data_IF_750778586832
#
_entry.id   IF_750778586832
#
_cell.length_a   1.000
_cell.length_b   1.000
_cell.length_c   1.000
_cell.angle_alpha   90.00
_cell.angle_beta   90.00
_cell.angle_gamma   90.00
#
_symmetry.space_group_name_H-M   'P 1'
#
loop_
_entity.id
_entity.type
_entity.pdbx_description
1 polymer ?
#
# COMPACT_ATOMS: atom_id res chain seq x y z
N UNK A 1 -19.59 -17.63 -16.80
CA UNK A 1 -19.40 -18.56 -18.34
C UNK A 1 -20.38 -18.74 -19.37
N UNK A 2 -20.35 -17.79 -20.82
CA UNK A 2 -21.22 -17.86 -21.49
C UNK A 2 -21.76 -19.19 -22.08
N UNK A 3 -20.72 -19.84 -21.67
CA UNK A 3 -21.07 -21.65 -22.43
C UNK A 3 -21.95 -22.26 -21.24
N UNK A 4 -21.76 -22.04 -20.07
CA UNK A 4 -22.45 -22.70 -19.13
C UNK A 4 -24.40 -21.99 -19.02
N UNK A 5 -24.42 -20.09 -19.51
CA UNK A 5 -25.53 -19.76 -19.54
C UNK A 5 -26.55 -19.96 -20.87
N UNK A 6 -25.30 -20.48 -21.93
CA UNK A 6 -26.09 -20.99 -23.00
C UNK A 6 -26.91 -22.28 -23.22
N UNK A 7 -25.95 -23.25 -21.96
CA UNK A 7 -26.66 -24.16 -21.55
C UNK A 7 -28.13 -24.47 -20.93
N UNK A 8 -27.60 -23.45 -19.35
CA UNK A 8 -28.95 -22.92 -18.87
C UNK A 8 -30.21 -22.37 -19.66
N UNK A 9 -29.77 -22.02 -21.02
CA UNK A 9 -31.12 -21.24 -21.13
C UNK A 9 -31.69 -22.49 -22.35
N UNK A 10 -31.04 -22.88 -23.02
CA UNK A 10 -31.56 -24.47 -23.97
C UNK A 10 -32.36 -25.41 -23.11
N UNK A 11 -31.74 -25.68 -21.60
CA UNK A 11 -32.31 -26.44 -20.35
C UNK A 11 -33.83 -25.70 -20.42
N UNK A 12 -33.80 -24.83 -19.56
CA UNK A 12 -35.46 -23.87 -19.82
C UNK A 12 -35.96 -23.86 -21.41
N UNK A 13 -35.42 -23.94 -22.10
CA UNK A 13 -36.18 -23.67 -23.47
C UNK A 13 -36.83 -25.39 -23.85
N UNK A 14 -36.31 -26.34 -23.13
CA UNK A 14 -37.15 -27.59 -23.37
C UNK A 14 -38.13 -27.53 -21.94
N UNK A 15 -38.12 -26.95 -20.81
CA UNK A 15 -39.22 -26.94 -20.28
C UNK A 15 -40.33 -25.89 -20.88
N UNK A 16 -40.25 -24.98 -21.94
CA UNK A 16 -41.01 -23.66 -21.62
C UNK A 16 -41.57 -24.06 -23.28
N UNK A 17 -40.68 -24.75 -24.33
CA UNK A 17 -41.39 -24.16 -25.46
C UNK A 17 -40.68 -25.89 -26.38
N UNK A 18 -40.86 -26.54 -25.50
CA UNK A 18 -40.65 -28.37 -25.50
C UNK A 18 -39.77 -28.95 -27.08
N UNK A 19 -38.99 -27.64 -27.11
CA UNK A 19 -37.25 -28.05 -27.56
C UNK A 19 -36.62 -29.31 -26.78
N UNK A 20 -36.25 -30.07 -27.88
CA UNK A 20 -35.44 -31.83 -27.12
C UNK A 20 -34.03 -31.14 -26.74
N UNK A 21 -34.22 -31.05 -25.19
CA UNK A 21 -32.71 -31.02 -25.13
C UNK A 21 -32.03 -32.22 -24.67
N UNK A 22 -32.29 -33.15 -24.61
CA UNK A 22 -31.70 -34.98 -24.76
C UNK A 22 -31.07 -34.69 -26.13
N UNK A 23 -31.71 -34.73 -26.77
CA UNK A 23 -31.53 -34.89 -28.44
C UNK A 23 -30.08 -33.66 -28.48
N UNK A 24 -29.92 -32.32 -28.60
CA UNK A 24 -29.70 -31.53 -28.23
C UNK A 24 -28.12 -31.52 -27.57
N UNK A 25 -27.99 -32.59 -26.19
CA UNK A 25 -27.44 -32.99 -25.34
C UNK A 25 -26.47 -34.00 -25.95
N UNK A 26 -27.24 -34.97 -26.69
CA UNK A 26 -26.39 -35.79 -27.37
C UNK A 26 -25.99 -35.41 -29.17
N UNK A 27 -26.33 -34.36 -29.33
CA UNK A 27 -25.48 -34.13 -30.61
C UNK A 27 -26.32 -34.05 -31.57
N UNK A 28 -27.63 -34.78 -31.31
CA UNK A 28 -28.55 -34.67 -32.38
C UNK A 28 -29.21 -33.80 -33.59
N UNK A 29 -30.04 -33.05 -31.65
CA UNK A 29 -30.53 -31.31 -32.35
C UNK A 29 -29.69 -30.60 -32.37
N UNK A 30 -29.59 -29.55 -33.49
CA UNK A 30 -29.40 -28.23 -34.00
C UNK A 30 -29.49 -27.35 -32.66
N UNK A 31 -28.53 -26.77 -31.64
CA UNK A 31 -28.78 -25.28 -30.42
C UNK A 31 -29.72 -24.29 -31.50
N UNK A 32 -30.42 -24.08 -30.82
CA UNK A 32 -31.22 -22.89 -31.05
C UNK A 32 -30.61 -21.45 -31.50
N UNK A 33 -29.45 -21.25 -30.61
CA UNK A 33 -28.59 -20.56 -31.18
C UNK A 33 -27.51 -20.41 -30.64
N UNK A 34 -26.14 -20.38 -31.67
CA UNK A 34 -24.54 -20.12 -30.94
C UNK A 34 -24.22 -19.54 -29.85
N UNK A 35 -23.24 -19.56 -29.00
CA UNK A 35 -22.39 -19.39 -28.14
C UNK A 35 -22.38 -17.74 -28.21
N UNK A 36 -21.84 -17.60 -29.88
CA UNK A 36 -21.75 -16.31 -29.83
C UNK A 36 -22.51 -15.48 -30.54
N UNK A 37 -23.64 -16.02 -30.87
CA UNK A 37 -25.16 -15.34 -30.95
C UNK A 37 -25.36 -14.97 -29.65
N UNK A 38 -25.22 -15.36 -28.46
CA UNK A 38 -25.76 -15.12 -27.25
C UNK A 38 -24.77 -14.30 -26.70
N UNK A 39 -23.37 -14.47 -27.09
CA UNK A 39 -22.50 -12.85 -26.59
C UNK A 39 -22.54 -11.93 -27.80
N UNK A 40 -22.96 -11.56 -28.76
CA UNK A 40 -23.52 -10.35 -29.15
C UNK A 40 -24.76 -9.74 -28.75
N UNK A 41 -25.71 -10.02 -28.46
CA UNK A 41 -26.86 -10.20 -27.86
C UNK A 41 -26.50 -9.60 -26.52
N UNK A 42 -26.28 -10.05 -25.29
CA UNK A 42 -25.40 -9.44 -24.58
C UNK A 42 -25.29 -8.55 -24.31
N UNK A 43 -23.82 -8.12 -25.00
CA UNK A 43 -23.08 -7.37 -25.62
C UNK A 43 -23.93 -6.14 -26.10
N UNK A 44 -24.86 -6.17 -27.21
CA UNK A 44 -25.45 -5.35 -27.63
C UNK A 44 -26.81 -5.00 -26.68
N UNK A 45 -27.23 -5.49 -26.05
CA UNK A 45 -28.36 -4.79 -24.63
C UNK A 45 -27.67 -4.26 -23.76
N UNK A 46 -26.28 -4.48 -23.87
CA UNK A 46 -26.06 -3.61 -22.46
C UNK A 46 -24.87 -2.57 -23.08
N UNK A 47 -25.01 -2.13 -24.42
CA UNK A 47 -23.85 -0.93 -24.90
C UNK A 47 -24.18 0.17 -24.32
N UNK A 48 -25.82 0.10 -24.43
CA UNK A 48 -26.23 1.57 -23.70
C UNK A 48 -26.72 1.96 -22.41
N UNK A 49 -25.86 0.80 -21.70
CA UNK A 49 -26.10 0.47 -20.29
C UNK A 49 -25.01 0.29 -19.45
N UNK A 50 -24.13 0.43 -19.72
CA UNK A 50 -22.96 0.17 -19.11
C UNK A 50 -22.93 0.24 -17.19
N UNK A 51 -23.27 1.39 -17.12
CA UNK A 51 -23.45 0.66 -14.98
C UNK A 51 -24.02 -0.31 -14.75
N UNK A 52 -25.00 -0.77 -15.55
CA UNK A 52 -26.34 -1.71 -15.17
C UNK A 52 -25.23 -3.21 -15.23
N UNK A 53 -24.55 -3.28 -16.76
CA UNK A 53 -23.57 -4.32 -16.93
C UNK A 53 -22.49 -4.46 -15.79
N UNK A 54 -21.82 -3.20 -15.30
CA UNK A 54 -20.75 -3.08 -14.88
C UNK A 54 -21.22 -3.57 -13.08
N UNK A 55 -22.49 -3.30 -12.12
CA UNK A 55 -23.21 -3.54 -11.83
C UNK A 55 -23.04 -5.17 -11.29
N UNK A 56 -24.22 -5.81 -12.46
CA UNK A 56 -24.15 -7.55 -12.55
C UNK A 56 -22.59 -8.32 -12.62
N UNK A 57 -21.62 -7.57 -13.58
CA UNK A 57 -20.17 -8.07 -13.63
C UNK A 57 -19.48 -7.94 -12.75
N UNK A 58 -19.44 -7.23 -11.92
CA UNK A 58 -18.35 -6.23 -11.41
C UNK A 58 -18.67 -6.30 -9.40
N UNK A 59 -20.04 -5.74 -10.06
CA UNK A 59 -20.66 -5.64 -8.14
C UNK A 59 -20.61 -4.19 -8.28
N UNK A 60 -21.58 -3.80 -7.20
CA UNK A 60 -22.05 -2.46 -7.14
C UNK A 60 -20.95 -1.50 -6.90
N UNK A 61 -20.03 -1.88 -5.72
CA UNK A 61 -19.15 -0.55 -5.27
C UNK A 61 -17.97 -0.38 -6.32
N UNK A 62 -17.33 -1.43 -7.26
CA UNK A 62 -16.78 -1.37 -8.75
C UNK A 62 -17.65 -0.44 -9.72
N UNK A 63 -18.62 -0.70 -9.73
CA UNK A 63 -19.63 0.04 -10.77
C UNK A 63 -19.60 1.34 -10.15
N UNK A 64 -20.27 1.54 -8.55
CA UNK A 64 -19.97 3.06 -7.97
C UNK A 64 -18.49 3.91 -8.79
N UNK A 65 -17.58 3.15 -8.35
CA UNK A 65 -16.27 3.90 -8.59
C UNK A 65 -15.81 4.23 -10.04
N UNK A 66 -16.48 3.68 -10.62
CA UNK A 66 -16.09 3.45 -12.29
C UNK A 66 -17.39 4.87 -13.15
N UNK A 67 -18.30 4.80 -12.49
CA UNK A 67 -19.22 5.72 -13.30
C UNK A 67 -20.08 6.83 -12.52
N UNK A 68 -19.99 7.00 -11.20
CA UNK A 68 -19.93 8.18 -10.65
C UNK A 68 -18.92 8.90 -10.61
N UNK A 69 -19.20 10.38 -10.67
CA UNK A 69 -18.47 11.58 -10.33
C UNK A 69 -17.80 11.64 -9.33
N UNK A 70 -16.76 12.02 -9.29
CA UNK A 70 -15.85 12.32 -8.06
C UNK A 70 -15.97 13.41 -7.67
N UNK A 71 -17.85 13.67 -6.70
CA UNK A 71 -17.63 14.85 -6.16
C UNK A 71 -16.08 15.84 -5.21
N UNK A 72 -15.87 16.83 -5.48
CA UNK A 72 -15.04 17.48 -4.44
C UNK A 72 -14.17 17.42 -4.79
N UNK A 73 -13.06 17.94 -4.53
CA UNK A 73 -11.56 17.95 -3.99
C UNK A 73 -11.22 17.84 -2.77
N UNK A 74 -10.60 16.58 -2.16
CA UNK A 74 -9.96 16.64 -0.81
C UNK A 74 -9.49 18.12 -0.51
N UNK A 75 -8.49 18.51 -0.76
CA UNK A 75 -7.70 19.48 -0.89
C UNK A 75 -8.47 20.74 -0.44
N UNK A 76 -9.62 21.02 -0.46
CA UNK A 76 -10.19 22.00 -0.30
C UNK A 76 -11.34 21.25 0.91
N UNK A 77 -11.02 20.21 1.62
CA UNK A 77 -11.43 19.68 2.94
C UNK A 77 -10.63 19.76 3.77
N UNK A 78 -9.45 19.60 3.40
CA UNK A 78 -7.92 19.58 4.13
C UNK A 78 -7.00 20.47 3.58
N UNK A 79 -7.32 22.29 4.00
CA UNK A 79 -6.68 23.47 3.31
C UNK A 79 -5.64 23.95 4.22
N UNK A 80 -5.29 23.01 5.09
CA UNK A 80 -4.01 23.14 6.18
C UNK A 80 -3.33 21.91 6.06
N UNK A 81 -1.95 21.93 6.39
CA UNK A 81 -1.05 21.10 6.32
C UNK A 81 -0.89 19.89 8.14
N UNK A 82 -1.03 19.08 8.14
CA UNK A 82 -1.35 18.15 8.77
C UNK A 82 -2.62 17.53 9.06
N UNK A 83 -3.74 18.34 8.35
CA UNK A 83 -5.20 18.12 9.15
C UNK A 83 -5.48 16.60 8.28
N UNK A 84 -4.55 16.37 7.37
CA UNK A 84 -4.69 14.83 6.53
C UNK A 84 -3.15 14.23 5.49
N UNK A 85 -3.23 13.29 6.42
CA UNK A 85 -2.10 12.49 5.14
C UNK A 85 -3.37 11.38 5.00
N UNK A 86 -2.40 11.07 3.44
CA UNK A 86 -2.61 10.16 2.60
C UNK A 86 -1.50 8.81 3.47
N UNK A 87 -1.71 7.52 3.75
CA UNK A 87 -0.95 6.60 3.72
C UNK A 87 -1.14 5.37 2.83
N UNK A 88 -0.34 4.68 2.25
CA UNK A 88 -0.60 3.84 1.35
C UNK A 88 0.71 2.83 0.85
N UNK A 89 0.32 1.68 0.26
CA UNK A 89 1.39 0.84 0.06
C UNK A 89 1.37 0.17 -1.05
N UNK A 90 2.90 -0.31 -2.09
CA UNK A 90 2.63 -0.51 -2.93
C UNK A 90 3.98 -1.44 -3.50
N UNK A 91 3.59 -2.86 -3.99
CA UNK A 91 4.97 -3.69 -4.34
C UNK A 91 5.97 -2.80 -5.63
N UNK A 92 7.50 -2.05 -5.62
CA UNK A 92 8.37 -1.74 -5.86
C UNK A 92 8.16 -1.74 -8.02
N UNK A 93 8.30 -1.26 -8.62
CA UNK A 93 8.27 -2.34 -9.85
C UNK A 93 9.69 -2.45 -10.29
N UNK A 94 10.49 -2.85 -8.98
CA UNK A 94 12.05 -3.11 -9.78
C UNK A 94 12.05 -4.15 -8.53
N UNK A 95 13.35 -4.86 -8.85
CA UNK A 95 14.45 -5.79 -8.19
C UNK A 95 15.27 -5.22 -7.45
N UNK A 96 15.78 -4.92 -6.22
CA UNK A 96 16.93 -5.26 -5.31
C UNK A 96 17.84 -6.12 -4.47
N UNK A 97 19.22 -6.48 -4.37
CA UNK A 97 19.60 -7.35 -3.51
C UNK A 97 19.57 -7.38 -2.34
N UNK A 98 19.58 -8.14 -1.86
CA UNK A 98 19.66 -8.14 0.06
C UNK A 98 21.04 -7.85 -0.13
N UNK A 99 21.17 -6.89 1.11
CA UNK A 99 23.36 -6.60 1.50
C UNK A 99 24.15 -7.53 2.30
N UNK A 100 23.28 -8.47 2.74
CA UNK A 100 24.03 -9.94 3.18
C UNK A 100 24.05 -10.76 2.21
N UNK A 101 22.93 -11.22 1.68
CA UNK A 101 22.96 -12.61 0.82
C UNK A 101 23.17 -12.43 -0.06
N UNK A 102 22.87 -10.81 -0.76
CA UNK A 102 22.76 -10.64 -2.16
C UNK A 102 21.98 -11.27 -2.67
N UNK A 103 20.97 -11.65 -2.84
CA UNK A 103 19.95 -12.44 -3.37
C UNK A 103 19.17 -11.74 -3.39
N UNK A 104 18.56 -12.01 -5.03
CA UNK A 104 17.55 -10.69 -5.54
C UNK A 104 16.26 -11.11 -4.53
N UNK A 105 15.66 -9.68 -4.69
CA UNK A 105 14.20 -9.78 -4.42
C UNK A 105 12.99 -8.06 -4.47
N UNK A 106 11.84 -8.45 -4.47
CA UNK A 106 11.34 -7.26 -4.71
C UNK A 106 10.65 -6.56 -3.20
N UNK A 107 10.91 -5.26 -2.95
CA UNK A 107 10.74 -4.38 -1.95
C UNK A 107 9.12 -4.49 -2.35
N UNK A 108 9.03 -4.05 -1.08
CA UNK A 108 7.74 -2.87 -1.38
C UNK A 108 8.11 -1.23 -1.24
N UNK A 109 7.32 -0.22 -1.56
CA UNK A 109 7.27 0.99 -1.31
C UNK A 109 5.86 1.51 -0.36
N UNK A 110 6.38 2.08 0.57
CA UNK A 110 5.16 2.90 1.89
C UNK A 110 5.78 4.24 1.57
N UNK A 111 4.00 5.19 1.34
CA UNK A 111 5.03 6.66 1.28
C UNK A 111 3.70 6.94 2.42
N UNK A 112 3.71 7.93 2.80
CA UNK A 112 2.87 9.71 3.50
C UNK A 112 2.44 10.55 2.52
N UNK A 113 1.62 10.78 2.66
CA UNK A 113 1.75 11.92 1.87
C UNK A 113 0.60 13.22 2.21
N UNK A 114 1.27 14.47 2.83
CA UNK A 114 0.51 15.29 3.47
C UNK A 114 -0.67 16.22 2.09
N UNK A 115 -2.25 15.69 2.56
CA UNK A 115 -2.95 15.69 1.60
C UNK A 115 -3.24 17.69 0.95
N UNK A 116 -2.73 18.96 1.78
CA UNK A 116 -2.80 20.22 1.84
C UNK A 116 -1.81 20.71 0.64
N UNK A 117 -0.24 19.80 0.72
CA UNK A 117 0.85 20.57 0.24
C UNK A 117 1.18 19.33 -0.85
N UNK A 118 0.73 18.34 -0.49
CA UNK A 118 1.71 16.93 -1.45
C UNK A 118 2.83 16.54 -0.76
N UNK A 119 4.01 17.39 0.23
CA UNK A 119 4.65 17.02 1.03
C UNK A 119 4.41 15.50 1.35
N UNK A 120 6.14 14.71 1.18
CA UNK A 120 6.03 13.50 1.67
C UNK A 120 6.76 12.50 2.39
N UNK A 121 6.90 11.51 2.79
CA UNK A 121 7.76 10.74 3.27
C UNK A 121 7.69 9.39 1.94
N UNK A 122 8.87 8.95 2.11
CA UNK A 122 8.67 7.01 1.58
C UNK A 122 9.78 6.19 2.09
N UNK A 123 9.41 5.04 2.20
CA UNK A 123 10.77 4.20 2.32
C UNK A 123 10.33 2.94 1.48
N UNK A 124 11.52 2.04 1.48
CA UNK A 124 11.90 0.81 0.90
C UNK A 124 11.38 -0.60 2.07
N UNK A 125 10.64 -1.41 2.27
CA UNK A 125 10.81 -2.15 3.12
C UNK A 125 10.93 -3.61 2.34
N UNK A 126 11.40 -4.76 3.20
CA UNK A 126 10.92 -6.19 2.24
C UNK A 126 10.05 -6.77 2.09
N UNK A 127 9.20 -6.42 3.14
CA UNK A 127 7.68 -6.79 3.46
C UNK A 127 6.81 -5.52 4.19
N UNK A 128 5.61 -5.39 3.35
CA UNK A 128 4.86 -4.67 4.07
C UNK A 128 4.23 -4.94 5.36
N UNK A 129 3.67 -4.69 6.85
CA UNK A 129 3.15 -5.16 7.68
C UNK A 129 3.47 -3.99 8.69
N UNK A 130 2.35 -4.32 10.06
CA UNK A 130 2.44 -2.87 10.87
C UNK A 130 3.29 -2.45 11.31
N UNK A 131 4.47 -3.07 11.66
CA UNK A 131 5.88 -2.41 11.95
C UNK A 131 6.70 -1.52 11.13
N UNK A 132 5.97 -1.99 10.06
CA UNK A 132 7.10 -1.42 8.91
C UNK A 132 6.22 0.27 8.63
N UNK A 133 4.91 0.12 8.76
CA UNK A 133 4.13 1.31 8.78
C UNK A 133 4.07 1.91 9.63
N UNK A 134 4.35 1.30 11.63
CA UNK A 134 4.65 2.04 12.35
C UNK A 134 6.23 3.20 12.05
N UNK A 135 7.24 2.50 11.45
CA UNK A 135 8.12 3.05 11.33
C UNK A 135 8.41 4.32 10.17
N UNK A 136 7.40 3.55 8.92
CA UNK A 136 6.88 4.72 8.29
C UNK A 136 6.46 5.97 9.25
N UNK A 137 5.36 6.01 10.03
CA UNK A 137 4.73 6.69 10.84
C UNK A 137 5.75 7.59 11.54
N UNK A 138 6.27 6.95 12.57
CA UNK A 138 7.54 8.32 12.98
C UNK A 138 8.72 8.53 12.50
N UNK A 139 8.94 8.29 10.57
CA UNK A 139 9.33 8.87 9.64
C UNK A 139 8.82 9.67 9.25
N UNK A 140 7.66 9.98 9.08
CA UNK A 140 6.57 11.24 8.52
C UNK A 140 6.20 12.52 10.00
N UNK A 141 6.38 11.76 10.79
CA UNK A 141 5.74 12.45 12.02
C UNK A 141 7.09 13.39 13.04
N UNK A 142 8.35 12.93 12.65
CA UNK A 142 9.95 13.33 13.39
C UNK A 142 9.93 14.58 12.32
N UNK A 143 9.55 14.40 11.07
CA UNK A 143 9.83 15.35 9.73
C UNK A 143 8.73 16.72 9.60
N UNK A 144 7.62 16.12 9.98
CA UNK A 144 6.80 16.81 9.87
C UNK A 144 5.80 17.34 11.36
N UNK A 145 6.09 16.40 12.16
CA UNK A 145 4.62 16.64 13.33
C UNK A 145 3.53 15.65 13.18
N UNK A 146 3.03 15.85 13.95
CA UNK A 146 1.97 14.90 14.16
C UNK A 146 0.59 15.30 13.06
N UNK A 147 -0.10 14.74 12.41
CA UNK A 147 -1.24 15.08 11.54
C UNK A 147 -2.18 14.72 12.75
N UNK A 148 -3.66 15.37 12.39
CA UNK A 148 -4.59 15.15 13.03
C UNK A 148 -5.27 13.73 12.78
N UNK A 149 -5.52 13.44 11.40
CA UNK A 149 -5.93 12.15 10.65
C UNK A 149 -5.05 11.49 9.68
N UNK A 150 -5.28 10.42 9.81
CA UNK A 150 -4.86 9.57 8.21
C UNK A 150 -6.15 9.06 7.31
N UNK A 151 -5.41 8.71 6.24
CA UNK A 151 -6.57 7.85 5.62
C UNK A 151 -5.68 6.97 4.76
N UNK A 152 -5.89 6.08 5.08
CA UNK A 152 -5.36 4.52 4.73
C UNK A 152 -6.18 3.21 3.71
N UNK A 153 -5.85 2.16 3.44
CA UNK A 153 -6.28 1.14 3.04
C UNK A 153 -7.09 0.50 4.15
N UNK A 154 -8.47 -0.86 4.16
CA UNK A 154 -8.76 -1.82 4.59
C UNK A 154 -7.90 -2.76 5.22
N UNK A 155 -6.69 -2.71 4.58
CA UNK A 155 -5.64 -3.98 5.02
C UNK A 155 -5.26 -4.38 5.94
N UNK A 156 -5.25 -5.50 6.19
CA UNK A 156 -4.85 -6.38 7.53
C UNK A 156 -4.02 -5.44 8.55
N UNK A 157 -2.69 -5.40 7.65
CA UNK A 157 -1.75 -4.06 8.63
C UNK A 157 -1.94 -2.99 9.13
N UNK A 158 -3.26 -2.18 8.32
CA UNK A 158 -3.33 -0.49 8.84
C UNK A 158 -4.66 -0.64 9.90
N UNK A 159 -5.28 -1.95 9.97
CA UNK A 159 -6.72 -2.40 10.51
C UNK A 159 -5.62 -3.29 12.19
N UNK A 160 -4.63 -3.58 11.96
CA UNK A 160 -3.66 -4.54 13.26
C UNK A 160 -4.04 -3.58 14.25
N UNK A 161 -4.66 -4.23 15.55
CA UNK A 161 -4.65 -3.52 16.71
C UNK A 161 -3.28 -2.74 16.96
N UNK A 162 -2.11 -3.13 16.77
CA UNK A 162 -0.80 -2.21 17.16
C UNK A 162 -1.29 -0.95 16.78
N UNK A 163 -1.33 -1.02 15.23
CA UNK A 163 -1.02 0.17 14.68
C UNK A 163 -2.52 1.36 15.02
N UNK A 164 -3.77 0.90 14.96
CA UNK A 164 -4.65 0.95 15.41
C UNK A 164 -4.24 1.69 17.11
N UNK A 165 -3.93 1.19 18.01
CA UNK A 165 -3.74 1.54 19.28
C UNK A 165 -2.52 2.55 19.17
N UNK A 166 -1.44 2.37 18.06
CA UNK A 166 -0.66 3.80 18.43
C UNK A 166 -1.67 4.82 17.76
N UNK A 167 -2.27 4.98 16.91
CA UNK A 167 -3.07 5.59 16.45
C UNK A 167 -3.20 6.65 17.14
N UNK A 168 -4.33 6.16 18.31
CA UNK A 168 -5.28 6.44 19.44
C UNK A 168 -4.70 6.62 20.35
N UNK A 169 -3.20 6.22 20.77
CA UNK A 169 -2.54 6.62 21.61
C UNK A 169 -2.32 8.06 21.24
N UNK A 170 -1.95 8.34 19.92
CA UNK A 170 -1.37 9.63 19.04
C UNK A 170 -2.77 10.47 19.31
N UNK A 171 -3.65 10.10 19.42
CA UNK A 171 -5.02 11.39 18.78
C UNK A 171 -4.82 10.96 17.53
N UNK A 172 -4.54 10.57 16.83
CA UNK A 172 -4.87 10.53 15.45
C UNK A 172 -6.20 9.84 14.39
N UNK A 173 -6.61 9.82 14.04
CA UNK A 173 -7.87 9.92 13.56
C UNK A 173 -7.73 8.90 12.46
N UNK A 174 -8.06 7.52 12.16
CA UNK A 174 -7.68 6.67 11.24
C UNK A 174 -9.16 6.65 10.72
N UNK A 175 -9.14 7.28 8.80
CA UNK A 175 -10.42 7.13 7.83
C UNK A 175 -9.61 5.66 7.26
N UNK A 176 -10.16 4.57 7.11
CA UNK A 176 -10.16 3.83 6.14
C UNK A 176 -10.98 3.65 4.50
N UNK A 177 -10.40 4.20 3.56
CA UNK A 177 -10.78 4.37 2.41
C UNK A 177 -11.63 3.29 1.66
N UNK A 178 -13.20 3.58 1.03
CA UNK A 178 -13.96 2.77 1.25
C UNK A 178 -13.22 1.89 0.11
N UNK A 179 -13.47 0.32 -0.41
CA UNK A 179 -13.11 -0.36 -0.91
C UNK A 179 -13.46 0.30 -2.93
N UNK A 180 -12.21 -0.13 -3.41
CA UNK A 180 -12.56 0.84 -4.60
C UNK A 180 -12.88 2.24 -5.06
N UNK A 181 -13.09 2.88 -3.91
CA UNK A 181 -12.82 4.36 -4.27
C UNK A 181 -11.40 5.23 -4.19
N UNK A 182 -10.89 4.50 -5.29
CA UNK A 182 -9.76 5.42 -5.82
C UNK A 182 -9.18 6.87 -5.27
N UNK A 183 -10.05 7.77 -5.57
CA UNK A 183 -10.72 9.10 -5.57
C UNK A 183 -10.15 9.42 -3.87
N UNK A 184 -10.41 8.67 -3.13
CA UNK A 184 -10.32 8.80 -1.64
C UNK A 184 -8.46 8.50 -1.62
N UNK A 185 -7.69 8.27 -2.06
CA UNK A 185 -5.94 7.70 -2.23
C UNK A 185 -5.32 8.71 -2.93
N UNK A 186 -5.98 9.87 -4.13
CA UNK A 186 -5.61 10.08 -5.40
C UNK A 186 -4.43 10.36 -5.25
N UNK A 187 -3.98 11.00 -4.30
CA UNK A 187 -2.44 11.78 -4.02
C UNK A 187 -1.46 10.84 -3.92
N UNK A 188 -1.50 9.98 -2.68
CA UNK A 188 -0.50 9.10 -2.81
C UNK A 188 -0.49 7.96 -3.88
N UNK A 189 -1.56 7.42 -4.44
CA UNK A 189 -1.27 6.47 -5.69
C UNK A 189 -0.76 7.61 -6.94
N UNK A 190 -0.95 8.76 -7.32
CA UNK A 190 -0.01 9.54 -8.15
C UNK A 190 1.11 9.85 -7.36
N UNK A 191 2.11 9.94 -6.66
CA UNK A 191 3.39 9.77 -5.93
C UNK A 191 3.81 8.43 -6.35
N UNK A 192 3.20 6.89 -6.45
CA UNK A 192 3.70 6.11 -6.98
C UNK A 192 3.83 6.20 -7.99
N UNK A 193 2.96 6.41 -8.94
CA UNK A 193 3.05 5.89 -10.19
C UNK A 193 3.86 7.14 -10.59
N UNK A 194 4.29 8.48 -10.15
CA UNK A 194 5.31 9.40 -10.24
C UNK A 194 7.00 8.87 -10.36
N UNK A 195 6.94 8.15 -8.75
CA UNK A 195 8.15 7.70 -8.25
C UNK A 195 8.54 6.39 -8.91
N UNK A 196 7.54 6.07 -9.52
CA UNK A 196 8.10 4.56 -10.53
C UNK A 196 8.49 4.90 -11.81
N UNK A 197 7.52 6.03 -12.34
CA UNK A 197 8.30 6.38 -14.00
C UNK A 197 9.01 7.11 -14.16
N UNK A 198 9.05 8.16 -13.16
CA UNK A 198 10.40 9.29 -13.56
C UNK A 198 11.78 9.08 -12.50
N UNK A 199 11.83 7.70 -11.75
CA UNK A 199 13.23 7.53 -11.70
C UNK A 199 13.27 6.44 -11.21
N UNK A 200 12.54 5.38 -10.94
CA UNK A 200 12.64 3.65 -10.83
C UNK A 200 12.53 3.25 -11.82
N UNK A 201 12.14 3.92 -13.02
CA UNK A 201 11.93 3.32 -14.38
C UNK A 201 13.31 3.00 -15.40
N UNK A 202 14.24 3.94 -14.55
CA UNK A 202 15.41 4.23 -15.04
C UNK A 202 16.63 3.32 -14.46
N UNK A 203 16.66 2.94 -13.47
CA UNK A 203 16.92 1.39 -12.29
C UNK A 203 17.49 0.65 -13.30
N UNK A 204 18.42 -0.27 -12.92
CA UNK A 204 18.85 -1.44 -13.24
C UNK A 204 17.82 -2.23 -12.52
N UNK A 205 17.00 -3.44 -12.77
CA UNK A 205 16.46 -4.16 -11.85
C UNK A 205 15.00 -3.73 -12.63
N UNK A 206 14.54 -2.53 -13.10
CA UNK A 206 13.12 -2.13 -13.45
C UNK A 206 12.40 -3.33 -14.35
N UNK A 207 11.08 -3.63 -13.47
CA UNK A 207 10.27 -4.65 -14.13
C UNK A 207 9.19 -4.33 -15.16
N UNK A 208 8.66 -3.30 -14.79
CA UNK A 208 7.55 -2.69 -15.61
C UNK A 208 6.34 -2.72 -14.47
N UNK A 209 5.40 -2.23 -14.63
CA UNK A 209 3.87 -2.05 -14.16
C UNK A 209 2.78 -2.81 -14.39
N UNK A 210 2.95 -3.64 -15.37
CA UNK A 210 1.85 -4.46 -16.53
C UNK A 210 2.85 -5.58 -17.24
N UNK A 211 1.96 -6.38 -17.72
CA UNK A 211 2.77 -7.38 -18.06
C UNK A 211 3.17 -7.08 -19.69
N UNK A 212 2.70 -6.11 -20.58
CA UNK A 212 2.94 -6.02 -21.50
C UNK A 212 4.34 -5.21 -21.66
N UNK A 213 4.77 -4.12 -20.00
CA UNK A 213 5.59 -3.45 -20.08
C UNK A 213 7.14 -4.53 -20.02
N UNK A 214 6.71 -5.57 -19.13
CA UNK A 214 7.74 -6.56 -18.38
C UNK A 214 7.60 -6.81 -20.28
N UNK A 215 7.23 -7.77 -20.83
CA UNK A 215 7.23 -8.10 -21.89
C UNK A 215 8.60 -7.55 -23.23
N UNK A 216 8.02 -6.12 -23.04
CA UNK A 216 8.99 -5.14 -23.70
C UNK A 216 10.19 -5.20 -23.11
N UNK A 217 10.47 -4.91 -21.92
CA UNK A 217 11.99 -4.81 -21.18
C UNK A 217 12.64 -6.72 -21.59
N UNK A 218 11.80 -7.79 -20.93
CA UNK A 218 12.22 -9.07 -21.69
C UNK A 218 12.58 -9.37 -23.17
N UNK A 219 12.06 -8.51 -23.89
CA UNK A 219 12.27 -8.65 -25.22
C UNK A 219 13.46 -7.85 -25.58
N UNK A 220 14.12 -7.13 -24.90
CA UNK A 220 15.69 -6.42 -24.83
C UNK A 220 16.47 -7.47 -24.46
N UNK A 221 16.61 -8.79 -24.07
CA UNK A 221 16.98 -9.58 -23.28
C UNK A 221 17.27 -10.63 -24.51
N UNK A 222 18.16 -11.09 -25.21
CA UNK A 222 18.79 -12.05 -25.89
C UNK A 222 17.46 -13.67 -25.84
N UNK A 223 17.34 -14.34 -26.90
CA UNK A 223 16.36 -15.48 -26.73
C UNK A 223 16.82 -16.68 -25.69
N UNK A 224 18.33 -16.66 -26.07
CA UNK A 224 18.84 -17.46 -25.22
C UNK A 224 18.86 -17.55 -24.03
N UNK A 225 19.26 -16.10 -22.98
CA UNK A 225 18.79 -16.04 -21.86
C UNK A 225 17.39 -16.18 -21.18
N UNK A 226 16.52 -15.95 -22.64
CA UNK A 226 15.05 -15.53 -22.15
C UNK A 226 14.41 -17.18 -20.84
N UNK A 227 15.14 -18.01 -21.47
CA UNK A 227 14.51 -19.50 -20.97
C UNK A 227 14.80 -19.96 -19.81
N UNK A 228 15.45 -19.78 -18.78
CA UNK A 228 15.67 -19.77 -17.16
C UNK A 228 15.10 -18.78 -16.77
N UNK A 229 13.56 -18.68 -16.41
CA UNK A 229 13.08 -17.96 -15.35
C UNK A 229 13.26 -17.90 -13.90
N UNK A 230 13.62 -16.97 -12.71
CA UNK A 230 13.86 -17.12 -11.45
C UNK A 230 12.19 -17.17 -11.13
N UNK A 231 11.61 -17.36 -9.72
CA UNK A 231 10.77 -17.79 -9.09
C UNK A 231 9.50 -15.96 -9.20
N UNK A 232 10.30 -14.82 -9.50
CA UNK A 232 9.77 -13.87 -10.10
C UNK A 232 9.81 -13.63 -12.02
N UNK A 233 9.55 -14.40 -12.23
CA UNK A 233 9.72 -14.83 -14.12
C UNK A 233 10.47 -14.35 -15.01
N UNK A 234 11.82 -13.71 -14.54
CA UNK A 234 12.69 -12.87 -14.69
C UNK A 234 13.65 -13.87 -15.20
N UNK A 235 14.91 -13.91 -16.40
CA UNK A 235 15.92 -14.51 -17.04
C UNK A 235 16.95 -14.19 -16.02
N UNK A 236 17.21 -15.88 -15.89
CA UNK A 236 17.93 -15.82 -14.46
C UNK A 236 19.35 -15.07 -14.98
N UNK A 237 19.77 -14.55 -15.94
CA UNK A 237 20.82 -14.45 -16.32
C UNK A 237 21.23 -12.72 -16.63
N UNK A 238 19.82 -12.02 -15.79
CA UNK A 238 19.83 -10.80 -15.66
C UNK A 238 21.38 -10.49 -14.78
N UNK A 239 22.13 -9.65 -15.40
CA UNK A 239 23.40 -9.07 -14.34
C UNK A 239 23.25 -8.88 -13.11
N UNK A 240 22.65 -9.54 -12.59
CA UNK A 240 22.61 -9.64 -11.07
C UNK A 240 23.41 -8.68 -10.18
N UNK A 241 24.83 -8.37 -10.97
CA UNK A 241 25.67 -7.63 -10.36
C UNK A 241 25.38 -5.84 -10.61
N UNK A 242 24.43 -5.81 -11.59
CA UNK A 242 23.48 -4.53 -11.67
C UNK A 242 22.57 -3.73 -10.79
N UNK A 243 22.46 -5.01 -10.53
CA UNK A 243 21.14 -4.65 -9.62
C UNK A 243 21.42 -4.01 -8.50
N UNK A 244 20.66 -2.81 -7.70
CA UNK A 244 21.38 -2.13 -6.26
C UNK A 244 20.87 -2.89 -5.47
N UNK A 245 21.70 -2.85 -4.38
CA UNK A 245 22.05 -3.44 -2.96
C UNK A 245 20.08 -2.66 -2.63
N UNK A 246 19.61 -3.58 -1.43
CA UNK A 246 18.59 -2.82 -0.83
C UNK A 246 18.87 -1.33 -0.26
N UNK A 247 20.10 -0.83 0.50
CA UNK A 247 20.68 0.22 1.05
C UNK A 247 20.54 0.96 0.28
N UNK A 248 21.47 0.94 -1.19
CA UNK A 248 21.71 1.84 -2.26
C UNK A 248 20.03 2.05 -2.73
N UNK A 249 19.28 1.25 -2.69
CA UNK A 249 17.78 1.44 -3.13
C UNK A 249 16.96 2.57 -2.47
N UNK A 250 17.05 1.90 -1.18
CA UNK A 250 17.00 3.22 -0.34
C UNK A 250 17.08 4.80 -0.28
N UNK A 251 18.35 4.79 -0.38
CA UNK A 251 19.21 6.16 -0.43
C UNK A 251 19.03 6.54 -1.89
N UNK A 252 18.81 5.96 -2.91
CA UNK A 252 17.93 6.53 -4.06
C UNK A 252 16.58 6.40 -3.91
N UNK A 253 15.64 6.01 -3.54
CA UNK A 253 14.15 6.44 -3.22
C UNK A 253 14.29 7.86 -2.39
N UNK A 254 15.09 7.90 -1.37
CA UNK A 254 14.70 9.25 -0.49
C UNK A 254 15.31 10.20 -1.63
N UNK A 255 16.22 10.25 -2.37
CA UNK A 255 16.25 11.41 -2.92
C UNK A 255 15.57 11.88 -4.46
N UNK A 256 14.83 10.74 -4.83
CA UNK A 256 13.91 11.13 -5.20
C UNK A 256 12.37 11.19 -4.50
N UNK A 257 12.04 11.58 -3.22
CA UNK A 257 11.06 11.98 -2.42
C UNK A 257 11.79 13.42 -2.12
N UNK A 258 12.86 13.92 -2.04
CA UNK A 258 13.71 15.11 -1.80
C UNK A 258 12.82 15.99 -3.19
N UNK A 259 13.58 15.11 -3.96
CA UNK A 259 13.39 15.60 -5.49
C UNK A 259 11.72 16.07 -5.81
N UNK A 260 10.66 15.13 -5.50
CA UNK A 260 9.74 15.67 -5.72
C UNK A 260 8.72 16.75 -4.95
N UNK A 261 9.72 16.50 -3.52
CA UNK A 261 8.84 17.80 -2.24
C UNK A 261 9.38 19.00 -3.23
N UNK A 262 10.55 19.42 -3.64
CA UNK A 262 11.18 20.25 -4.67
C UNK A 262 10.33 20.45 -5.94
N UNK A 263 9.85 19.34 -6.41
CA UNK A 263 9.26 19.67 -8.21
C UNK A 263 8.16 20.79 -8.00
N UNK A 264 8.05 21.26 -9.11
CA UNK A 264 7.00 22.32 -9.43
C UNK A 264 6.03 21.25 -9.83
N UNK A 265 4.80 21.65 -9.40
CA UNK A 265 3.56 21.05 -9.51
C UNK A 265 2.30 21.69 -10.15
N UNK A 266 1.75 22.10 -11.03
CA UNK A 266 0.89 22.65 -11.90
C UNK A 266 -0.75 22.68 -10.99
N UNK A 267 -1.04 23.69 -10.09
CA UNK A 267 -2.22 23.38 -9.29
C UNK A 267 -3.09 25.00 -9.70
N UNK A 268 -4.47 24.55 -9.21
CA UNK A 268 -5.59 25.97 -9.76
C UNK A 268 -5.41 27.72 -9.41
N UNK A 269 -4.41 27.59 -8.96
CA UNK A 269 -3.63 28.72 -8.08
C UNK A 269 -2.58 28.97 -8.53
N UNK A 270 -1.86 28.64 -9.62
CA UNK A 270 -0.55 28.42 -10.37
C UNK A 270 0.20 27.48 -10.24
N UNK A 271 1.87 27.41 -10.25
CA UNK A 271 2.95 26.19 -10.07
C UNK A 271 3.60 26.59 -8.52
N UNK A 272 3.36 25.83 -8.01
CA UNK A 272 4.10 25.88 -6.59
C UNK A 272 4.82 24.33 -6.21
N UNK A 273 5.64 24.33 -5.67
CA UNK A 273 6.03 23.79 -5.21
C UNK A 273 5.65 22.41 -3.78
N UNK A 274 5.40 21.05 -3.40
CA UNK A 274 5.03 21.05 -2.29
C UNK A 274 5.58 21.50 -1.39
N UNK A 275 7.05 21.48 -1.45
CA UNK A 275 7.84 22.52 -0.38
C UNK A 275 6.89 24.35 -0.27
N UNK A 276 7.07 24.77 -1.11
CA UNK A 276 6.55 26.20 -1.16
C UNK A 276 5.15 26.20 -0.38
N UNK A 277 4.02 25.38 -0.91
CA UNK A 277 2.97 25.30 -0.18
C UNK A 277 2.69 24.84 1.34
N UNK A 278 4.01 23.93 1.99
CA UNK A 278 4.18 23.67 3.05
C UNK A 278 4.67 24.77 3.97
N UNK A 279 5.30 25.36 3.54
CA UNK A 279 5.93 26.38 4.36
C UNK A 279 5.52 27.85 4.22
N UNK A 280 3.87 28.00 3.21
CA UNK A 280 2.90 29.02 3.04
C UNK A 280 2.04 28.97 4.18
N UNK A 281 2.11 27.96 4.87
CA UNK A 281 0.60 27.36 5.97
C UNK A 281 1.92 27.90 7.23
N UNK A 282 0.60 28.64 8.09
CA UNK A 282 1.05 29.15 9.16
C UNK A 282 0.44 28.34 10.22
N UNK A 283 0.00 27.28 9.89
CA UNK A 283 -0.35 26.29 10.99
C UNK A 283 0.84 25.53 12.15
N UNK A 284 0.54 25.46 13.61
CA UNK A 284 1.64 25.09 14.44
C UNK A 284 2.09 23.70 14.43
N UNK A 285 2.96 23.29 14.09
CA UNK A 285 3.47 21.60 13.99
C UNK A 285 3.28 21.33 15.32
N UNK A 286 2.73 20.30 15.57
CA UNK A 286 3.00 19.34 16.51
C UNK A 286 3.84 18.60 17.13
N UNK A 287 4.74 18.44 17.40
CA UNK A 287 5.99 17.79 17.36
C UNK A 287 5.90 16.88 18.59
N UNK A 288 6.49 15.27 18.93
CA UNK A 288 6.27 14.29 20.07
C UNK A 288 7.37 14.18 19.74
N UNK A 289 8.12 13.56 20.83
CA UNK A 289 9.29 12.83 21.10
C UNK A 289 9.03 11.43 20.99
N UNK A 290 10.21 10.88 20.22
CA UNK A 290 10.54 9.22 20.23
C UNK A 290 10.24 8.56 21.18
N UNK A 291 10.56 8.85 22.59
CA UNK A 291 10.20 8.00 23.75
C UNK A 291 8.51 8.24 23.53
N UNK A 292 7.45 9.27 23.07
CA UNK A 292 6.15 9.66 23.26
C UNK A 292 5.69 8.70 22.26
N UNK A 293 6.28 8.24 20.90
CA UNK A 293 5.80 7.78 20.03
C UNK A 293 6.07 6.23 20.32
N UNK A 294 7.08 5.98 20.96
CA UNK A 294 7.60 4.43 21.18
C UNK A 294 6.55 4.08 22.35
N UNK A 295 6.18 4.65 23.56
CA UNK A 295 5.31 4.22 24.53
C UNK A 295 3.91 3.87 23.75
N UNK A 296 3.70 4.78 22.63
CA UNK A 296 1.82 4.00 22.09
C UNK A 296 2.28 2.95 21.05
N UNK A 297 3.55 3.27 20.64
CA UNK A 297 3.64 2.05 19.32
C UNK A 297 3.96 0.53 20.11
N UNK A 298 4.75 0.36 21.15
CA UNK A 298 5.00 -0.84 21.61
C UNK A 298 4.13 -1.59 22.78
N UNK A 299 4.47 -2.92 22.26
CA UNK A 299 3.69 -3.90 23.48
C UNK A 299 3.65 -2.94 24.69
N UNK A 300 3.04 -2.85 25.25
CA UNK A 300 2.83 -2.56 26.86
C UNK A 300 2.58 -3.61 27.83
N UNK A 301 3.62 -4.37 28.55
CA UNK A 301 3.80 -4.97 29.15
C UNK A 301 4.14 -4.66 30.70
N UNK A 302 3.37 -5.12 31.74
CA UNK A 302 3.54 -4.93 32.99
C UNK A 302 4.49 -5.88 33.72
N UNK A 303 5.59 -5.59 34.09
CA UNK A 303 6.90 -5.95 34.91
C UNK A 303 7.51 -5.99 36.06
N UNK A 304 7.82 -6.55 36.66
CA UNK A 304 8.85 -6.55 37.93
C UNK A 304 9.97 -6.57 37.85
N UNK A 305 10.57 -5.11 38.45
CA UNK A 305 11.90 -5.34 38.43
C UNK A 305 12.42 -6.52 39.00
N UNK A 306 13.62 -7.40 39.15
CA UNK A 306 14.17 -8.58 39.69
C UNK A 306 15.12 -8.20 39.93
N UNK A 307 16.33 -8.77 40.84
CA UNK A 307 17.67 -8.86 41.29
C UNK A 307 18.33 -8.89 40.30
N UNK A 308 17.83 -9.95 39.11
CA UNK A 308 19.01 -9.76 37.80
C UNK A 308 18.52 -9.04 36.49
N UNK A 309 17.25 -8.03 37.13
CA UNK A 309 16.97 -6.97 35.82
C UNK A 309 15.88 -7.40 35.61
N UNK A 310 15.10 -6.79 34.14
CA UNK A 310 14.04 -7.17 34.01
C UNK A 310 13.82 -8.23 32.66
N UNK A 311 12.68 -9.52 33.02
CA UNK A 311 12.72 -10.28 32.05
C UNK A 311 11.56 -9.60 30.65
N UNK A 312 12.03 -9.58 29.45
CA UNK A 312 11.14 -9.29 28.52
C UNK A 312 11.08 -10.39 27.39
N UNK A 313 10.11 -10.70 26.91
CA UNK A 313 10.17 -11.36 25.62
C UNK A 313 12.07 -12.39 26.01
N UNK A 314 11.98 -13.13 26.84
CA UNK A 314 13.37 -14.03 26.61
C UNK A 314 14.43 -13.69 27.26
N UNK A 315 14.55 -12.35 27.36
CA UNK A 315 15.91 -11.20 27.63
C UNK A 315 15.59 -10.62 28.82
N UNK A 316 16.76 -10.68 29.40
CA UNK A 316 17.14 -9.84 30.58
C UNK A 316 17.93 -8.57 30.18
N UNK A 317 16.56 -7.53 30.83
CA UNK A 317 17.88 -6.02 30.91
C UNK A 317 17.96 -5.46 32.02
N UNK A 318 19.21 -4.97 31.47
CA UNK A 318 19.92 -4.43 32.85
C UNK A 318 20.34 -2.86 32.85
N UNK A 319 20.14 -2.17 33.62
CA UNK A 319 20.99 -0.91 33.72
C UNK A 319 21.03 -0.21 35.69
N UNK A 320 22.16 0.52 35.39
CA UNK A 320 22.25 1.19 36.68
C UNK A 320 21.26 2.11 37.40
N UNK A 321 20.25 2.67 36.42
CA UNK A 321 19.05 3.43 36.55
C UNK A 321 17.91 2.47 36.89
N UNK A 322 17.73 1.30 36.73
CA UNK A 322 16.62 0.67 37.60
C UNK A 322 16.18 0.97 38.82
N UNK A 323 14.27 1.18 38.82
CA UNK A 323 14.28 1.44 39.93
C UNK A 323 14.35 0.11 40.73
N UNK A 324 14.22 -0.45 42.31
CA UNK A 324 14.62 -1.17 43.19
C UNK A 324 13.82 -2.69 43.00
N UNK A 325 14.98 -3.08 43.21
CA UNK A 325 14.04 -4.85 43.04
C UNK A 325 12.85 -4.79 43.61
N UNK A 326 11.64 -5.37 42.86
CA UNK A 326 10.19 -5.47 43.36
C UNK A 326 8.76 -4.33 43.10
N UNK A 327 9.68 -3.46 42.32
CA UNK A 327 9.19 -2.52 42.08
C UNK A 327 8.08 -2.80 40.36
N UNK A 328 6.76 -2.63 40.30
CA UNK A 328 6.14 -2.55 39.20
C UNK A 328 6.23 -1.98 38.00
N UNK A 329 7.01 -1.76 37.01
CA UNK A 329 7.07 -1.06 35.68
C UNK A 329 6.34 -1.44 34.51
N UNK A 330 5.81 -0.69 33.74
CA UNK A 330 5.49 -0.62 32.27
C UNK A 330 6.46 -0.84 31.37
N UNK A 331 6.81 -1.77 30.20
CA UNK A 331 8.09 -1.93 29.57
C UNK A 331 7.53 -1.75 28.12
N UNK A 332 8.35 -1.23 27.41
CA UNK A 332 8.16 -1.36 25.63
C UNK A 332 9.74 -1.23 25.26
N UNK A 333 9.47 -2.30 24.50
CA UNK A 333 10.47 -2.41 23.60
C UNK A 333 10.98 -1.87 22.43
N UNK A 334 12.35 -1.38 22.58
CA UNK A 334 12.52 -0.16 21.52
C UNK A 334 11.91 -1.21 19.79
N UNK A 335 11.60 -0.95 18.97
CA UNK A 335 10.79 -0.78 17.58
C UNK A 335 12.16 -1.34 16.76
N UNK A 336 13.42 -0.37 17.01
CA UNK A 336 14.59 -0.37 16.45
C UNK A 336 15.53 -0.84 16.46
N UNK A 337 16.08 -1.08 18.27
CA UNK A 337 16.83 -1.93 18.64
C UNK A 337 15.86 -3.07 20.01
N UNK A 338 15.66 -3.88 19.30
CA UNK A 338 15.59 -5.06 20.30
C UNK A 338 16.89 -5.27 21.35
N UNK A 339 17.72 -4.46 21.77
CA UNK A 339 18.61 -4.46 22.93
C UNK A 339 18.12 -3.47 24.22
N UNK A 340 17.19 -2.36 23.71
CA UNK A 340 17.04 -1.32 24.42
C UNK A 340 15.27 -1.63 24.82
N UNK A 341 15.04 -1.65 25.96
CA UNK A 341 13.60 -1.52 26.36
C UNK A 341 13.62 -0.70 27.96
N UNK A 342 12.73 0.32 26.89
CA UNK A 342 11.98 1.34 27.77
C UNK A 342 11.22 1.31 29.11
N UNK A 343 11.72 2.03 30.25
CA UNK A 343 10.96 1.43 31.09
C UNK A 343 10.04 2.70 32.14
N UNK A 344 8.55 2.58 32.55
CA UNK A 344 7.92 3.88 33.02
C UNK A 344 7.39 3.43 33.81
N UNK A 345 6.94 4.53 34.72
CA UNK A 345 6.15 4.50 35.95
C UNK A 345 4.55 3.47 35.62
N UNK A 346 3.68 3.61 36.46
CA UNK A 346 2.39 2.94 36.36
C UNK A 346 1.83 3.86 35.77
N UNK A 347 2.04 4.86 35.74
CA UNK A 347 1.14 6.20 35.12
C UNK A 347 1.71 6.64 34.14
N UNK A 348 2.93 6.22 33.61
CA UNK A 348 3.25 6.37 32.12
C UNK A 348 4.77 7.23 32.19
N UNK A 349 5.03 7.56 33.30
CA UNK A 349 6.13 8.68 33.29
C UNK A 349 7.55 8.00 33.22
#
# INVERSE_FOLDING_TARGET
>A
NFTELWWQIHKEAATKENYDFIGFDLGKVKPLFSVKTLQNFIKNYYKDKPLEHCIITQGLDRAKSKFLPAQGNQRELYDMKNMCWQIDSSPADFIVRDDETLEPFRPHILSVVDVFSGMGVATLVGKSNSLSLTRLLWKAIDKFGKPDMIKGDNGKDYLSKDFQSLLDGLNITYDAAIAYAGEQKALVERRFGTLQHAGISKMHGHIGNNLAKREMIEQKTPKKDRRAKDEYGFAKKTNQKLLLTFSEACEFLEAEVIKWNMSKVRRKKGIKTPLELWNSCDRAIVKISYEEFLFNAGNKELRVVGKKGINFESRVYKSALMPSVGTKVKCVQNIDNIKELFIYDLSGN
#
